data_IF_470636911559
#
_entry.id   IF_470636911559
#
_cell.length_a   1.000
_cell.length_b   1.000
_cell.length_c   1.000
_cell.angle_alpha   90.00
_cell.angle_beta   90.00
_cell.angle_gamma   90.00
#
_symmetry.space_group_name_H-M   'P 1'
#
loop_
_entity.id
_entity.type
_entity.pdbx_description
1 polymer ?
#
# COMPACT_ATOMS: atom_id res chain seq x y z
N UNK A 1 10.01 22.50 -9.32
CA UNK A 1 10.77 22.06 -8.18
C UNK A 1 9.41 21.37 -7.17
N UNK A 2 10.18 20.60 -6.49
CA UNK A 2 9.58 19.39 -5.63
C UNK A 2 9.21 20.40 -4.03
N UNK A 3 8.15 21.19 -4.20
CA UNK A 3 8.18 22.23 -3.11
C UNK A 3 8.52 21.67 -1.79
N UNK A 4 7.74 20.44 -1.35
CA UNK A 4 8.13 19.64 0.33
C UNK A 4 8.84 18.35 0.11
N UNK A 5 9.01 18.06 -1.03
CA UNK A 5 9.30 16.14 -1.07
C UNK A 5 10.74 16.29 -0.13
N UNK A 6 11.37 17.03 0.28
CA UNK A 6 12.76 16.39 0.80
C UNK A 6 12.84 17.02 2.29
N UNK A 7 12.06 18.13 2.45
CA UNK A 7 12.49 18.88 3.68
C UNK A 7 10.93 18.79 4.94
N UNK A 8 11.68 19.38 5.95
CA UNK A 8 10.58 18.95 7.23
C UNK A 8 10.05 18.11 7.78
N UNK A 9 11.01 17.03 8.40
CA UNK A 9 11.40 16.26 9.13
C UNK A 9 11.34 17.08 10.70
N UNK A 10 10.20 16.40 11.19
CA UNK A 10 9.81 16.40 12.54
C UNK A 10 10.98 15.76 13.61
N UNK A 11 11.66 16.53 14.62
CA UNK A 11 12.86 16.28 15.32
C UNK A 11 12.07 15.38 16.09
N UNK A 12 10.88 15.15 16.69
CA UNK A 12 10.06 14.05 17.68
C UNK A 12 9.85 12.85 16.68
N UNK A 13 10.34 12.50 15.45
CA UNK A 13 10.27 11.26 15.02
C UNK A 13 11.76 10.77 15.22
N UNK A 14 12.43 11.48 15.34
CA UNK A 14 13.95 11.03 15.57
C UNK A 14 14.28 10.39 16.82
N UNK A 15 13.78 11.56 17.67
CA UNK A 15 14.09 11.45 19.00
C UNK A 15 13.14 9.76 19.60
N UNK A 16 11.88 9.43 19.28
CA UNK A 16 11.08 8.35 19.54
C UNK A 16 12.06 7.28 19.37
N UNK A 17 12.70 6.99 17.93
CA UNK A 17 12.96 5.99 17.31
C UNK A 17 14.56 6.04 18.27
N UNK A 18 15.73 7.00 18.27
CA UNK A 18 16.66 6.84 18.74
C UNK A 18 17.02 6.90 20.32
N UNK A 19 15.75 6.92 20.44
CA UNK A 19 15.77 7.64 22.48
C UNK A 19 16.73 8.71 22.91
N UNK A 20 16.92 9.82 21.88
CA UNK A 20 18.03 11.19 22.20
C UNK A 20 16.77 11.85 22.91
N UNK A 21 17.27 13.02 23.44
CA UNK A 21 16.75 14.00 23.63
C UNK A 21 16.27 15.13 22.42
N UNK A 22 15.12 15.86 22.84
CA UNK A 22 14.72 16.62 21.45
C UNK A 22 16.37 18.12 21.52
N UNK A 23 16.78 18.04 22.70
CA UNK A 23 17.79 19.55 22.49
C UNK A 23 18.85 19.01 21.89
N UNK A 24 19.44 17.28 21.52
CA UNK A 24 20.42 16.75 20.67
C UNK A 24 20.34 16.72 19.44
N UNK A 25 19.24 16.98 19.11
CA UNK A 25 18.33 16.94 17.49
C UNK A 25 18.45 18.54 16.84
N UNK A 26 18.36 18.89 15.66
CA UNK A 26 18.19 20.08 15.26
C UNK A 26 16.66 20.62 14.95
N UNK A 27 16.32 21.72 15.31
CA UNK A 27 14.86 21.80 15.37
C UNK A 27 14.06 21.44 13.32
N UNK A 28 15.32 21.67 12.69
CA UNK A 28 15.18 21.53 11.49
C UNK A 28 16.01 20.44 10.92
N UNK A 29 16.07 18.97 11.20
CA UNK A 29 16.42 17.65 10.53
C UNK A 29 16.61 17.66 9.51
N UNK A 30 18.33 17.44 8.58
CA UNK A 30 18.29 17.17 7.48
C UNK A 30 17.73 15.05 7.45
N UNK A 31 17.62 14.81 6.09
CA UNK A 31 17.30 13.20 5.71
C UNK A 31 18.64 12.97 5.85
N UNK A 32 20.34 13.16 6.24
CA UNK A 32 21.13 12.69 6.64
C UNK A 32 21.22 12.07 8.09
N UNK A 33 19.97 12.74 9.04
CA UNK A 33 19.68 12.36 10.37
C UNK A 33 18.68 11.33 10.68
N UNK A 34 17.92 10.81 9.19
CA UNK A 34 16.62 10.24 9.40
C UNK A 34 17.45 9.00 9.87
N UNK A 35 17.01 8.13 11.09
CA UNK A 35 17.30 6.82 11.78
C UNK A 35 16.73 5.53 10.82
N UNK A 36 17.16 4.28 10.93
CA UNK A 36 17.00 3.56 10.34
C UNK A 36 18.04 3.10 9.18
N UNK A 37 17.97 2.14 7.98
CA UNK A 37 18.65 1.85 6.89
C UNK A 37 18.26 3.13 5.44
N UNK A 38 16.85 2.38 5.70
CA UNK A 38 16.37 2.78 3.68
C UNK A 38 15.60 4.25 4.28
N UNK A 39 15.81 4.77 5.20
CA UNK A 39 14.50 6.53 5.37
C UNK A 39 15.92 7.13 4.37
N UNK A 40 17.44 6.68 4.43
CA UNK A 40 18.25 7.88 3.68
C UNK A 40 18.43 7.38 2.34
N UNK A 41 18.51 6.11 2.10
CA UNK A 41 18.36 5.73 0.68
C UNK A 41 17.11 6.12 -0.47
N UNK A 42 15.95 6.20 0.41
CA UNK A 42 14.97 6.73 -0.09
C UNK A 42 14.60 8.26 -0.44
N UNK A 43 15.12 8.64 0.60
CA UNK A 43 14.97 10.26 0.71
C UNK A 43 16.44 10.86 -0.84
N UNK A 44 17.44 9.51 -0.64
CA UNK A 44 18.06 10.80 -2.19
C UNK A 44 17.29 10.11 -3.52
N UNK A 45 16.57 9.07 -3.90
CA UNK A 45 15.05 8.70 -4.72
C UNK A 45 13.78 9.30 -4.59
N UNK A 46 13.50 10.39 -3.78
CA UNK A 46 12.35 11.35 -3.86
C UNK A 46 11.96 11.71 -4.85
N UNK A 47 12.88 12.36 -6.03
CA UNK A 47 12.32 12.83 -7.02
C UNK A 47 11.80 12.13 -8.50
N UNK A 48 11.83 10.34 -8.28
CA UNK A 48 11.92 9.35 -8.69
C UNK A 48 10.51 8.71 -8.18
N UNK A 49 9.92 8.93 -7.31
CA UNK A 49 8.83 8.47 -7.14
C UNK A 49 7.31 9.21 -7.51
N UNK A 50 6.58 8.05 -7.86
CA UNK A 50 5.12 8.92 -8.51
C UNK A 50 4.48 9.89 -7.86
N UNK A 51 3.44 10.35 -8.50
CA UNK A 51 2.72 11.36 -7.88
C UNK A 51 1.61 10.73 -7.23
N UNK A 52 0.91 10.27 -6.31
CA UNK A 52 -0.92 9.94 -5.80
C UNK A 52 -1.33 10.89 -6.62
N UNK A 53 -1.39 12.15 -6.37
CA UNK A 53 -1.70 13.64 -7.02
C UNK A 53 -1.50 14.34 -7.47
N UNK A 54 -2.03 14.72 -8.53
CA UNK A 54 -1.38 16.08 -9.33
C UNK A 54 -0.53 17.12 -7.97
N UNK A 55 0.37 18.25 -8.79
CA UNK A 55 0.76 18.97 -7.81
C UNK A 55 -0.55 20.23 -7.53
N UNK A 56 -0.62 20.20 -6.33
CA UNK A 56 -1.35 21.00 -6.04
C UNK A 56 -0.75 22.60 -5.05
N UNK A 57 -0.31 23.18 -5.41
CA UNK A 57 0.45 23.87 -5.05
C UNK A 57 -0.04 25.66 -4.52
N UNK A 58 0.17 25.72 -3.34
CA UNK A 58 -0.57 27.13 -2.65
C UNK A 58 0.30 27.69 -1.38
N UNK A 59 0.24 29.28 -1.53
CA UNK A 59 0.72 29.34 -0.72
C UNK A 59 0.01 30.16 1.00
N UNK A 60 1.12 29.71 1.52
CA UNK A 60 0.79 29.32 2.89
C UNK A 60 1.27 30.37 3.86
N UNK A 61 1.01 30.83 4.78
CA UNK A 61 1.99 31.89 6.03
C UNK A 61 1.55 30.96 7.21
N UNK A 62 2.78 30.78 7.79
CA UNK A 62 3.22 30.16 9.27
C UNK A 62 2.74 31.16 10.26
N UNK A 63 1.71 30.97 11.35
CA UNK A 63 1.64 31.66 12.08
C UNK A 63 2.83 31.87 12.95
N UNK A 64 3.60 30.96 13.03
CA UNK A 64 4.47 31.03 14.03
C UNK A 64 5.51 32.19 13.92
N UNK A 65 6.10 32.19 12.44
CA UNK A 65 7.10 32.93 12.16
C UNK A 65 6.96 34.05 11.34
N UNK A 66 5.78 34.09 10.84
CA UNK A 66 4.58 34.86 10.64
C UNK A 66 4.93 35.38 8.58
N UNK A 67 5.88 33.74 8.29
CA UNK A 67 6.74 34.21 6.53
C UNK A 67 5.82 33.53 5.80
N UNK A 68 5.57 33.84 4.59
CA UNK A 68 4.96 33.12 3.61
C UNK A 68 5.20 32.63 2.81
N UNK A 69 5.09 31.23 2.29
CA UNK A 69 6.09 29.79 1.70
C UNK A 69 4.62 29.33 0.66
N UNK A 70 5.08 28.61 -0.68
CA UNK A 70 4.55 27.59 -1.01
C UNK A 70 4.66 26.31 -1.05
N UNK A 71 3.37 25.63 -0.78
CA UNK A 71 3.23 24.40 -0.90
C UNK A 71 2.50 23.30 -1.33
N UNK A 72 3.07 22.06 -1.81
CA UNK A 72 1.86 21.34 -2.38
C UNK A 72 1.12 20.60 -1.16
N UNK A 73 0.00 20.92 -2.10
CA UNK A 73 -0.99 20.39 -0.60
C UNK A 73 -1.59 18.96 -1.35
N UNK A 74 -1.06 18.75 -2.17
CA UNK A 74 -1.68 17.03 -2.65
C UNK A 74 -3.47 17.31 -2.47
N UNK A 75 -4.04 16.63 -3.09
CA UNK A 75 -5.09 16.01 -2.46
C UNK A 75 -5.63 16.93 -1.47
N UNK A 76 -6.64 18.07 -1.54
CA UNK A 76 -7.43 19.00 -0.77
C UNK A 76 -9.13 18.29 -0.78
N UNK A 77 -9.53 18.01 0.21
CA UNK A 77 -11.04 17.25 0.32
C UNK A 77 -11.75 18.74 1.23
N UNK A 78 -12.93 18.64 0.62
CA UNK A 78 -13.63 19.83 0.92
C UNK A 78 -15.07 19.21 1.80
N UNK A 79 -15.34 19.35 3.50
CA UNK A 79 -16.08 19.08 3.73
C UNK A 79 -17.13 19.79 3.11
N UNK A 80 -18.41 19.37 2.52
CA UNK A 80 -19.38 19.65 2.26
C UNK A 80 -20.43 20.68 2.84
N UNK A 81 -20.63 19.57 4.09
CA UNK A 81 -21.49 19.91 4.96
C UNK A 81 -21.06 21.85 5.94
N UNK A 82 -19.85 21.75 5.76
CA UNK A 82 -19.62 22.50 6.99
C UNK A 82 -18.99 24.06 5.70
N UNK A 83 -19.00 23.42 4.08
CA UNK A 83 -18.94 24.76 3.13
C UNK A 83 -20.56 24.73 3.21
N UNK A 84 -21.36 24.37 3.30
CA UNK A 84 -23.04 24.72 3.00
C UNK A 84 -23.32 25.77 4.05
N UNK A 85 -22.96 25.32 5.18
CA UNK A 85 -23.01 25.93 6.46
C UNK A 85 -22.29 27.70 6.78
N UNK A 86 -21.03 27.38 6.10
CA UNK A 86 -20.50 28.79 6.21
C UNK A 86 -20.78 29.78 5.21
N UNK A 87 -21.92 29.17 3.64
CA UNK A 87 -22.47 30.51 2.61
C UNK A 87 -23.39 30.70 3.54
N UNK A 88 -24.34 29.87 4.12
CA UNK A 88 -25.68 30.20 5.17
C UNK A 88 -25.82 31.17 6.12
N UNK A 89 -24.36 31.19 6.69
CA UNK A 89 -24.04 32.23 7.92
C UNK A 89 -23.91 33.44 7.51
N UNK A 90 -23.56 34.20 6.55
CA UNK A 90 -23.26 35.43 5.94
C UNK A 90 -24.59 36.31 6.66
N UNK A 91 -24.47 36.14 7.62
CA UNK A 91 -25.75 37.30 8.48
C UNK A 91 -25.05 38.53 9.28
N UNK A 92 -25.62 39.40 9.00
CA UNK A 92 -24.75 40.58 9.69
C UNK A 92 -24.69 40.76 11.21
N UNK A 93 -23.66 40.79 11.66
CA UNK A 93 -23.11 41.07 12.91
C UNK A 93 -21.21 41.17 13.35
N UNK A 94 -20.93 42.26 13.53
CA UNK A 94 -19.56 41.83 13.23
C UNK A 94 -18.46 41.19 14.87
N UNK A 95 -18.48 40.93 15.43
CA UNK A 95 -18.25 39.79 16.50
C UNK A 95 -17.99 38.75 16.93
N UNK A 96 -18.51 37.83 15.75
CA UNK A 96 -17.93 36.09 15.74
C UNK A 96 -16.78 36.58 14.32
N UNK A 97 -15.34 35.74 14.22
CA UNK A 97 -14.44 35.72 13.40
C UNK A 97 -15.26 35.02 12.65
N UNK A 98 -15.77 35.33 11.31
CA UNK A 98 -16.19 35.02 9.85
C UNK A 98 -15.41 33.20 10.03
N UNK A 99 -16.56 32.11 9.70
CA UNK A 99 -15.89 30.66 9.58
C UNK A 99 -15.10 30.97 8.35
N UNK A 100 -14.07 30.29 8.44
CA UNK A 100 -12.94 30.01 7.00
C UNK A 100 -13.24 28.94 6.27
N UNK A 101 -12.91 29.26 5.06
CA UNK A 101 -13.05 28.20 4.10
C UNK A 101 -11.64 27.28 4.63
N UNK A 102 -10.86 27.52 5.16
CA UNK A 102 -9.90 26.98 5.91
C UNK A 102 -10.68 25.81 6.86
N UNK A 103 -11.77 26.02 7.18
CA UNK A 103 -12.26 25.11 8.30
C UNK A 103 -12.92 23.92 7.64
N UNK A 104 -13.16 24.07 6.30
CA UNK A 104 -13.51 23.10 5.37
C UNK A 104 -13.47 21.96 4.99
N UNK A 105 -11.73 22.09 4.87
CA UNK A 105 -10.71 21.85 4.27
C UNK A 105 -9.97 20.79 5.20
N UNK A 106 -9.15 19.40 4.47
CA UNK A 106 -8.70 18.69 5.17
C UNK A 106 -7.38 18.33 3.54
N UNK A 107 -6.40 18.06 3.63
CA UNK A 107 -5.12 17.99 2.79
C UNK A 107 -4.36 16.66 3.11
N UNK A 108 -3.76 16.10 1.66
CA UNK A 108 -3.10 14.93 2.21
C UNK A 108 -1.50 14.98 2.16
N UNK A 109 -0.82 16.36 1.51
CA UNK A 109 0.32 16.88 1.06
C UNK A 109 0.93 17.08 2.39
N UNK A 110 2.10 16.19 2.73
CA UNK A 110 3.12 16.37 4.08
C UNK A 110 3.86 17.91 3.96
N UNK A 111 3.67 19.12 4.59
CA UNK A 111 4.68 19.76 4.35
C UNK A 111 4.68 20.07 6.18
N UNK A 112 6.02 20.93 6.34
CA UNK A 112 6.34 22.06 7.18
C UNK A 112 6.81 23.05 6.90
N UNK A 113 6.77 24.30 7.70
CA UNK A 113 7.23 25.35 7.68
C UNK A 113 9.10 25.37 7.03
N UNK A 114 9.33 25.93 6.13
CA UNK A 114 10.59 25.97 5.88
C UNK A 114 12.58 26.19 6.70
N UNK A 115 11.45 27.46 7.45
CA UNK A 115 12.51 27.50 8.48
C UNK A 115 12.67 27.97 9.52
N UNK A 116 11.41 27.54 10.33
CA UNK A 116 11.21 26.79 11.89
C UNK A 116 10.69 25.54 12.25
N UNK A 117 10.39 25.04 10.92
CA UNK A 117 9.69 23.44 10.96
C UNK A 117 8.59 23.20 11.91
N UNK A 118 7.68 24.07 12.07
CA UNK A 118 6.18 24.48 12.73
C UNK A 118 5.36 23.82 11.57
N UNK A 119 4.36 23.04 12.29
CA UNK A 119 3.01 22.14 11.60
C UNK A 119 1.71 22.16 12.14
N UNK A 120 0.96 22.88 11.47
CA UNK A 120 -0.66 23.07 12.04
C UNK A 120 -1.08 24.35 12.47
N UNK A 121 0.33 25.62 12.04
CA UNK A 121 -0.02 26.63 12.22
C UNK A 121 -0.39 27.77 10.70
N UNK A 122 -1.16 27.53 10.51
CA UNK A 122 -1.06 27.87 8.77
C UNK A 122 -2.53 29.14 8.77
N UNK A 123 -2.27 30.30 7.39
CA UNK A 123 -3.24 31.02 7.42
C UNK A 123 -3.49 30.79 5.83
N UNK A 124 -4.47 30.53 5.03
CA UNK A 124 -4.35 31.19 3.72
C UNK A 124 -4.14 32.66 3.70
N UNK A 125 -3.47 33.07 2.57
CA UNK A 125 -3.10 34.28 1.70
C UNK A 125 -4.52 34.74 0.85
N UNK A 126 -4.89 35.93 1.05
CA UNK A 126 -6.39 35.82 0.30
C UNK A 126 -6.30 35.82 -1.33
N UNK A 127 -5.34 35.72 -2.35
CA UNK A 127 -5.39 34.47 -3.21
C UNK A 127 -5.55 33.54 -3.20
N UNK A 128 -5.17 32.70 -2.78
CA UNK A 128 -5.57 31.06 -1.64
C UNK A 128 -7.01 30.58 -1.33
N UNK A 129 -7.21 32.21 -0.53
CA UNK A 129 -8.85 31.45 -0.05
C UNK A 129 -9.80 31.62 -1.48
N UNK A 130 -9.61 32.24 -2.02
CA UNK A 130 -10.54 32.93 -3.55
C UNK A 130 -9.66 31.37 -4.12
N UNK A 131 -8.73 30.49 -4.42
CA UNK A 131 -8.31 29.06 -5.15
C UNK A 131 -9.24 28.08 -4.37
N UNK A 132 -9.07 28.36 -3.50
CA UNK A 132 -9.82 27.29 -2.73
C UNK A 132 -11.34 27.28 -2.94
N UNK A 133 -11.89 28.80 -2.87
CA UNK A 133 -13.26 28.57 -3.31
C UNK A 133 -13.65 28.15 -4.64
N UNK A 134 -12.98 28.24 -5.28
CA UNK A 134 -12.63 27.82 -6.63
C UNK A 134 -12.35 26.63 -6.83
N UNK A 135 -11.56 25.71 -6.42
CA UNK A 135 -11.58 24.78 -6.16
C UNK A 135 -12.89 23.88 -5.55
N UNK A 136 -13.60 24.53 -5.00
CA UNK A 136 -14.76 23.71 -4.60
C UNK A 136 -16.12 23.50 -5.80
N UNK A 137 -15.99 24.78 -6.66
CA UNK A 137 -16.44 24.77 -7.87
C UNK A 137 -16.41 23.49 -8.61
N UNK A 138 -15.13 23.18 -8.91
CA UNK A 138 -14.21 22.34 -9.72
C UNK A 138 -14.61 21.01 -9.43
N UNK A 139 -14.57 20.96 -7.87
CA UNK A 139 -14.41 19.22 -7.16
C UNK A 139 -16.48 19.17 -7.23
N UNK A 140 -17.41 20.35 -7.46
CA UNK A 140 -18.88 20.03 -7.65
C UNK A 140 -18.74 19.73 -9.48
N UNK A 141 -17.99 19.95 -9.93
CA UNK A 141 -18.37 19.85 -11.48
C UNK A 141 -17.33 18.46 -11.64
N UNK A 142 -16.71 18.24 -11.21
CA UNK A 142 -15.74 16.44 -11.62
C UNK A 142 -15.93 15.58 -10.48
N UNK A 143 -17.19 15.61 -9.45
CA UNK A 143 -17.14 15.03 -8.47
C UNK A 143 -17.57 13.27 -9.05
N UNK A 144 -18.40 12.95 -10.43
CA UNK A 144 -18.10 11.77 -11.48
C UNK A 144 -16.74 11.53 -11.42
N UNK A 145 -15.94 11.92 -11.66
CA UNK A 145 -14.47 11.70 -12.89
C UNK A 145 -13.59 10.97 -11.94
N UNK A 146 -12.80 10.35 -12.48
CA UNK A 146 -11.39 9.58 -11.60
C UNK A 146 -10.72 10.20 -10.78
N UNK A 147 -11.25 10.39 -9.39
CA UNK A 147 -10.80 10.86 -7.89
C UNK A 147 -9.19 11.16 -7.79
N UNK A 148 -8.45 9.38 -8.90
CA UNK A 148 -7.30 9.82 -8.40
C UNK A 148 -6.17 11.12 -9.15
N UNK A 149 -7.13 11.84 -10.20
CA UNK A 149 -6.64 13.07 -10.66
C UNK A 149 -6.99 14.49 -10.58
N UNK A 150 -7.84 14.29 -9.56
CA UNK A 150 -8.28 15.75 -9.13
C UNK A 150 -7.12 16.25 -7.42
N UNK A 151 -6.62 17.36 -7.91
CA UNK A 151 -6.03 18.43 -6.83
C UNK A 151 -7.62 19.07 -5.53
N UNK A 152 -8.78 18.71 -5.85
CA UNK A 152 -9.87 18.78 -5.34
C UNK A 152 -10.80 18.04 -5.36
N UNK A 153 -11.94 17.58 -3.94
CA UNK A 153 -12.81 16.74 -4.19
C UNK A 153 -13.60 16.76 -3.44
N UNK A 154 -15.00 16.58 -3.11
CA UNK A 154 -15.55 16.62 -1.84
C UNK A 154 -15.52 15.52 -0.89
N UNK A 155 -15.62 15.59 0.18
CA UNK A 155 -15.41 14.19 1.13
C UNK A 155 -14.76 14.52 2.38
N UNK A 156 -14.48 13.73 3.41
CA UNK A 156 -13.72 13.67 4.80
C UNK A 156 -13.05 12.94 5.03
N UNK A 157 -11.83 12.91 5.08
CA UNK A 157 -10.36 12.24 5.19
C UNK A 157 -10.69 12.05 6.82
N UNK A 158 -10.70 10.83 6.85
CA UNK A 158 -10.72 10.32 8.73
C UNK A 158 -9.33 8.83 8.92
N UNK A 159 -8.69 8.87 9.52
CA UNK A 159 -8.31 7.91 9.99
C UNK A 159 -9.29 6.76 10.49
N UNK A 160 -8.39 5.49 10.88
CA UNK A 160 -8.88 4.57 11.04
C UNK A 160 -10.02 4.23 12.76
N UNK A 161 -9.12 4.97 13.61
CA UNK A 161 -10.28 5.41 14.50
C UNK A 161 -11.43 6.57 14.50
N UNK A 162 -11.52 6.87 13.76
CA UNK A 162 -12.31 8.25 12.86
C UNK A 162 -12.02 9.64 13.38
N UNK A 163 -10.85 9.54 13.87
CA UNK A 163 -10.38 11.19 13.80
C UNK A 163 -10.31 12.04 12.69
N UNK A 164 -10.46 12.93 12.74
CA UNK A 164 -10.05 13.87 11.48
C UNK A 164 -9.21 14.64 11.59
N UNK A 165 -8.32 14.96 10.36
CA UNK A 165 -7.06 16.27 10.99
C UNK A 165 -7.19 16.96 9.54
N UNK A 166 -6.52 18.56 9.55
CA UNK A 166 -6.24 19.11 8.63
C UNK A 166 -5.43 18.65 7.95
N UNK A 167 -4.41 18.95 8.33
CA UNK A 167 -3.25 18.61 7.21
C UNK A 167 -2.44 16.99 8.13
N UNK A 168 -1.29 16.44 7.02
CA UNK A 168 -0.89 15.44 6.99
C UNK A 168 0.05 15.47 7.92
N UNK A 169 0.41 16.42 8.73
CA UNK A 169 1.46 17.15 10.23
C UNK A 169 0.53 17.08 11.04
N UNK A 170 -0.55 17.26 11.15
CA UNK A 170 -1.68 17.18 12.37
C UNK A 170 -1.58 15.62 12.50
N UNK A 171 -1.95 14.56 11.48
CA UNK A 171 -1.55 13.45 11.13
C UNK A 171 -0.24 13.03 12.18
N UNK A 172 0.55 13.59 11.46
CA UNK A 172 1.77 12.52 11.90
C UNK A 172 1.80 13.27 13.96
N UNK A 173 1.62 14.60 14.40
CA UNK A 173 1.80 14.97 15.41
C UNK A 173 0.70 14.24 16.34
N UNK A 174 -0.37 13.55 15.72
CA UNK A 174 -1.26 12.66 16.86
C UNK A 174 -0.66 11.31 16.92
N UNK A 175 -0.15 11.14 15.88
CA UNK A 175 0.25 9.52 16.10
C UNK A 175 1.85 9.45 16.99
N UNK A 176 2.19 10.22 16.59
CA UNK A 176 3.49 10.69 17.65
C UNK A 176 3.80 11.04 18.76
N UNK A 177 2.76 11.56 19.14
CA UNK A 177 1.92 11.75 20.72
C UNK A 177 1.22 10.44 21.00
N UNK A 178 0.72 9.01 20.56
CA UNK A 178 0.11 8.06 20.62
C UNK A 178 1.75 7.17 21.40
N UNK A 179 2.59 7.07 20.38
CA UNK A 179 3.52 6.40 20.07
C UNK A 179 4.47 6.99 21.43
N UNK A 180 4.45 8.50 22.07
CA UNK A 180 5.33 8.55 23.18
C UNK A 180 4.71 7.78 24.55
N UNK A 181 3.34 7.32 24.77
CA UNK A 181 2.87 6.76 25.54
C UNK A 181 3.50 5.16 25.28
N UNK A 182 3.12 4.82 23.80
CA UNK A 182 3.42 3.10 23.48
C UNK A 182 3.98 3.26 22.71
N UNK A 183 5.56 3.19 22.69
CA UNK A 183 6.65 3.06 21.73
C UNK A 183 6.77 2.06 21.39
N UNK A 184 6.01 1.15 21.74
CA UNK A 184 6.58 -0.48 21.20
C UNK A 184 5.25 -1.44 20.56
N UNK A 185 4.08 0.00 20.05
CA UNK A 185 2.81 -0.65 19.08
C UNK A 185 3.85 -0.51 17.89
N UNK A 186 3.53 -1.42 17.10
CA UNK A 186 3.56 -2.24 15.52
C UNK A 186 2.87 -0.78 14.80
N UNK A 187 1.59 -1.49 14.90
CA UNK A 187 0.23 -1.06 14.03
C UNK A 187 0.25 0.68 14.34
N UNK A 188 0.82 1.39 15.29
CA UNK A 188 0.62 2.68 15.26
C UNK A 188 2.22 3.13 14.64
N UNK A 189 2.84 2.68 14.68
CA UNK A 189 4.33 2.99 13.98
C UNK A 189 3.51 2.68 12.18
N UNK A 190 2.82 1.48 11.97
CA UNK A 190 2.61 1.38 10.34
C UNK A 190 1.81 2.25 10.29
N UNK A 191 0.52 2.87 10.49
CA UNK A 191 -0.18 4.13 10.57
C UNK A 191 0.14 5.11 10.11
N UNK A 192 1.40 5.76 11.21
CA UNK A 192 2.20 6.94 11.00
C UNK A 192 2.52 6.64 9.83
N UNK A 193 3.29 5.81 9.41
CA UNK A 193 3.91 5.39 7.73
C UNK A 193 3.32 5.52 7.15
N UNK A 194 1.73 5.19 6.48
CA UNK A 194 0.93 5.13 5.83
C UNK A 194 0.18 6.57 5.66
N UNK A 195 0.35 7.13 6.58
CA UNK A 195 -0.08 8.69 6.89
C UNK A 195 0.90 9.35 6.08
N UNK A 196 2.79 9.13 6.37
CA UNK A 196 3.89 9.87 5.49
C UNK A 196 3.67 9.39 3.58
N UNK A 197 3.16 8.20 3.66
CA UNK A 197 2.60 7.94 1.91
C UNK A 197 1.51 8.64 1.62
N UNK A 198 0.37 8.64 2.28
CA UNK A 198 -0.44 9.63 1.61
C UNK A 198 -0.21 10.52 1.47
N UNK A 199 0.66 11.29 2.22
CA UNK A 199 1.65 12.69 2.40
C UNK A 199 2.71 12.82 1.07
N UNK A 200 3.05 11.82 0.61
CA UNK A 200 4.26 11.81 -0.48
C UNK A 200 5.14 11.53 0.02
N UNK A 201 5.79 11.46 1.48
CA UNK A 201 7.13 11.30 2.50
C UNK A 201 7.57 9.89 2.07
N UNK A 202 7.71 9.04 1.12
CA UNK A 202 8.55 7.83 0.81
C UNK A 202 9.66 7.90 2.11
N UNK A 203 10.21 8.51 2.17
CA UNK A 203 11.22 8.03 3.10
C UNK A 203 11.48 8.11 4.40
N UNK A 204 10.13 9.11 5.24
CA UNK A 204 9.61 8.99 6.40
C UNK A 204 8.52 7.55 6.66
N UNK A 205 8.12 7.75 5.31
CA UNK A 205 7.37 6.51 5.50
C UNK A 205 8.23 5.01 5.81
N UNK A 206 9.39 5.07 4.90
CA UNK A 206 10.22 4.08 5.24
C UNK A 206 10.62 3.76 6.37
N UNK A 207 11.27 4.98 6.87
CA UNK A 207 11.56 4.82 8.54
C UNK A 207 10.47 4.60 9.38
N UNK A 208 9.14 4.93 9.45
CA UNK A 208 8.44 4.17 9.87
C UNK A 208 7.64 3.02 10.06
N UNK A 209 8.15 2.37 8.70
CA UNK A 209 7.78 1.19 8.47
C UNK A 209 9.20 0.40 9.13
N UNK A 210 9.93 0.59 9.01
CA UNK A 210 11.11 -0.12 9.71
C UNK A 210 11.32 -0.35 10.74
N UNK A 211 10.52 0.84 11.56
CA UNK A 211 10.59 1.01 13.11
C UNK A 211 9.48 -0.18 13.39
N UNK A 212 8.19 -0.64 12.52
CA UNK A 212 6.96 -1.20 13.01
C UNK A 212 7.65 -2.46 12.93
N UNK A 213 8.49 -2.85 11.82
CA UNK A 213 9.22 -4.48 11.53
C UNK A 213 10.37 -4.50 12.54
N UNK A 214 10.78 -3.86 13.33
CA UNK A 214 11.46 -4.01 15.06
C UNK A 214 10.93 -4.55 15.63
N UNK A 215 9.62 -4.30 16.04
CA UNK A 215 8.53 -4.37 17.04
C UNK A 215 8.01 -5.65 16.57
N UNK A 216 7.58 -5.77 15.35
CA UNK A 216 6.66 -7.07 14.73
C UNK A 216 6.96 -7.22 13.50
N UNK A 217 8.26 -7.95 13.77
CA UNK A 217 9.23 -8.44 11.93
C UNK A 217 7.59 -9.27 10.96
N UNK A 218 6.70 -10.06 11.49
CA UNK A 218 6.00 -10.40 11.03
C UNK A 218 4.80 -9.41 10.73
N UNK A 219 4.70 -8.20 10.77
CA UNK A 219 3.57 -7.21 10.33
C UNK A 219 3.72 -6.96 9.04
N UNK A 220 2.52 -8.01 8.17
CA UNK A 220 2.30 -7.87 6.42
C UNK A 220 2.29 -6.82 6.10
N UNK A 221 1.66 -5.80 6.42
CA UNK A 221 1.19 -4.84 6.16
C UNK A 221 2.43 -3.91 5.79
N UNK A 222 3.37 -3.67 7.17
CA UNK A 222 4.94 -3.00 6.95
C UNK A 222 5.79 -3.91 5.98
N UNK A 223 6.14 -5.42 5.90
CA UNK A 223 6.57 -6.00 4.74
C UNK A 223 6.16 -5.40 3.47
N UNK A 224 4.57 -5.80 3.26
CA UNK A 224 4.46 -5.44 2.01
C UNK A 224 4.76 -3.93 1.29
N UNK A 225 4.26 -2.49 2.62
CA UNK A 225 4.55 -1.44 2.08
C UNK A 225 6.26 -0.82 1.92
N UNK A 226 7.42 -1.73 2.62
CA UNK A 226 8.36 -0.92 2.81
C UNK A 226 9.12 -1.94 1.54
N UNK A 227 8.72 -3.29 1.13
CA UNK A 227 9.13 -4.31 -0.38
C UNK A 227 8.76 -3.00 -1.19
N UNK A 228 7.57 -2.52 -1.45
CA UNK A 228 7.22 -1.41 -2.73
C UNK A 228 7.77 -0.38 -2.24
N UNK A 229 8.16 0.48 -1.76
CA UNK A 229 9.19 1.99 -1.32
C UNK A 229 10.30 1.36 -1.96
N UNK A 230 10.93 0.44 -1.69
CA UNK A 230 11.99 -0.18 -2.20
C UNK A 230 12.49 -0.62 -3.62
N UNK A 231 11.22 -1.23 -4.02
CA UNK A 231 11.01 -1.03 -5.32
C UNK A 231 11.12 0.07 -6.18
N UNK A 232 10.46 0.94 -5.90
CA UNK A 232 10.09 2.21 -6.72
C UNK A 232 11.60 2.94 -6.17
N UNK A 233 12.33 3.06 -4.97
CA UNK A 233 13.90 3.24 -4.82
C UNK A 233 14.90 2.52 -5.54
N UNK A 234 14.57 1.92 -6.44
CA UNK A 234 15.75 0.78 -7.64
C UNK A 234 16.31 -0.04 -6.29
N UNK A 235 16.02 -0.44 -5.30
CA UNK A 235 16.61 -1.10 -4.53
C UNK A 235 16.07 -2.71 -4.16
N UNK A 236 16.05 -3.36 -5.38
CA UNK A 236 15.30 -4.36 -5.70
C UNK A 236 15.47 -5.88 -4.87
N UNK A 237 16.94 -5.89 -5.01
CA UNK A 237 17.07 -7.20 -3.72
C UNK A 237 16.33 -6.67 -2.70
N UNK A 238 16.55 -5.83 -1.74
CA UNK A 238 16.09 -5.42 -0.28
C UNK A 238 14.39 -5.60 -0.80
N UNK A 239 13.68 -5.12 -1.90
CA UNK A 239 12.70 -5.02 -2.54
C UNK A 239 12.08 -6.61 -2.23
N UNK A 240 12.64 -7.38 -2.99
CA UNK A 240 11.83 -8.62 -3.00
C UNK A 240 12.04 -9.25 -1.69
N UNK A 241 13.18 -9.16 -1.23
CA UNK A 241 13.11 -10.01 0.85
C UNK A 241 12.14 -9.41 2.01
N UNK A 242 12.00 -8.42 1.41
CA UNK A 242 10.54 -7.96 2.35
C UNK A 242 9.18 -8.80 1.66
N UNK A 243 9.65 -8.41 0.22
CA UNK A 243 7.61 -9.07 -0.29
C UNK A 243 8.22 -10.51 -0.37
N UNK A 244 8.97 -11.25 -0.14
CA UNK A 244 8.93 -12.53 0.53
C UNK A 244 8.83 -12.78 1.46
N UNK A 245 8.93 -11.87 2.66
CA UNK A 245 8.61 -12.12 3.83
C UNK A 245 7.20 -11.88 4.23
N UNK A 246 6.56 -11.19 3.46
CA UNK A 246 5.34 -10.77 3.55
C UNK A 246 4.30 -12.14 2.86
N UNK A 247 4.42 -13.16 1.91
CA UNK A 247 4.47 -14.20 1.35
C UNK A 247 4.54 -15.01 2.78
N UNK A 248 5.24 -15.04 3.07
CA UNK A 248 5.60 -16.02 4.36
C UNK A 248 4.47 -15.77 5.73
N UNK A 249 4.95 -14.82 6.05
CA UNK A 249 4.05 -14.35 7.44
C UNK A 249 2.41 -14.14 7.12
N UNK A 250 1.91 -14.16 6.09
CA UNK A 250 0.21 -13.80 5.92
C UNK A 250 -0.43 -15.02 6.42
N UNK A 251 -0.63 -16.24 5.81
CA UNK A 251 -0.70 -17.38 6.81
C UNK A 251 -1.32 -17.13 8.41
N UNK A 252 -0.27 -16.63 8.54
CA UNK A 252 -0.15 -16.82 10.66
C UNK A 252 -0.59 -15.54 10.75
N UNK A 253 -0.82 -14.50 10.09
CA UNK A 253 -1.16 -12.67 10.30
C UNK A 253 -2.24 -12.28 10.42
N UNK A 254 -3.63 -13.05 11.78
CA UNK A 254 -4.34 -12.74 12.14
C UNK A 254 -5.55 -11.03 11.95
N UNK A 255 -4.47 -10.45 11.94
CA UNK A 255 -5.14 -8.89 11.95
C UNK A 255 -5.73 -8.16 10.70
N UNK A 256 -5.67 -8.73 9.52
CA UNK A 256 -6.16 -8.82 8.41
C UNK A 256 -7.09 -9.43 7.86
N UNK A 257 -8.15 -9.09 6.80
CA UNK A 257 -9.44 -9.86 6.55
C UNK A 257 -9.07 -10.67 5.65
N UNK A 258 -9.45 -11.93 5.21
CA UNK A 258 -8.95 -12.23 4.03
C UNK A 258 -9.02 -12.26 2.63
N UNK A 259 -9.70 -11.31 2.66
CA UNK A 259 -10.39 -10.69 1.00
C UNK A 259 -8.79 -9.89 1.17
N UNK A 260 -9.09 -8.51 2.35
CA UNK A 260 -7.65 -7.52 1.97
C UNK A 260 -5.84 -8.17 2.20
N UNK A 261 -6.32 -9.30 2.45
CA UNK A 261 -4.76 -10.40 2.42
C UNK A 261 -4.84 -10.66 0.92
N UNK A 262 -5.84 -11.55 0.60
CA UNK A 262 -5.47 -11.43 -0.92
C UNK A 262 -4.78 -10.77 -1.87
N UNK A 263 -6.20 -9.68 -1.79
CA UNK A 263 -5.57 -8.28 -2.64
C UNK A 263 -3.81 -8.08 -2.17
N UNK A 264 -3.77 -7.81 -1.02
CA UNK A 264 -2.41 -7.33 -0.91
C UNK A 264 -1.27 -8.35 -1.36
N UNK A 265 -1.36 -9.71 -1.20
CA UNK A 265 -0.29 -10.35 -1.48
C UNK A 265 -0.29 -10.68 -3.48
N UNK A 266 -1.81 -10.26 -3.62
CA UNK A 266 -1.61 -10.36 -5.18
C UNK A 266 -0.36 -9.08 -5.83
N UNK A 267 -0.95 -7.90 -5.15
CA UNK A 267 -0.06 -6.87 -5.23
C UNK A 267 1.20 -6.75 -4.92
N UNK A 268 1.62 -7.53 -4.34
CA UNK A 268 2.88 -8.09 -3.71
C UNK A 268 3.67 -8.88 -4.80
N UNK A 269 2.70 -9.78 -5.32
CA UNK A 269 3.43 -10.43 -6.72
C UNK A 269 3.25 -10.05 -7.71
N UNK A 270 2.52 -9.00 -8.25
CA UNK A 270 2.80 -8.04 -9.09
C UNK A 270 3.97 -7.10 -9.28
N UNK A 271 4.28 -6.57 -7.55
CA UNK A 271 5.54 -6.21 -7.64
C UNK A 271 6.87 -7.12 -7.52
N UNK A 272 6.59 -8.20 -7.32
CA UNK A 272 8.00 -9.31 -7.71
C UNK A 272 8.15 -9.79 -9.40
N UNK A 273 6.85 -9.94 -9.87
CA UNK A 273 6.76 -9.87 -11.26
C UNK A 273 7.57 -8.86 -12.38
N UNK A 274 7.65 -7.74 -11.63
CA UNK A 274 7.61 -6.29 -12.53
C UNK A 274 9.26 -6.15 -12.24
N UNK A 275 9.77 -6.71 -10.69
CA UNK A 275 10.85 -7.04 -10.46
C UNK A 275 11.99 -7.53 -11.15
N UNK A 276 11.42 -8.83 -11.51
CA UNK A 276 12.49 -9.79 -12.43
C UNK A 276 11.93 -10.25 -13.52
N UNK A 277 10.83 -9.13 -13.89
CA UNK A 277 10.66 -9.07 -15.72
C UNK A 277 10.32 -10.71 -16.21
N UNK A 278 10.71 -11.40 -15.45
CA UNK A 278 10.31 -12.83 -15.72
C UNK A 278 9.64 -14.48 -15.19
N UNK A 279 8.65 -14.28 -15.91
CA UNK A 279 7.93 -15.63 -15.18
C UNK A 279 8.33 -17.06 -14.67
N UNK A 280 9.33 -17.74 -15.44
CA UNK A 280 10.15 -18.46 -15.04
C UNK A 280 11.03 -18.84 -13.79
N UNK A 281 11.57 -17.13 -13.25
CA UNK A 281 12.53 -16.69 -12.44
C UNK A 281 11.71 -16.02 -11.39
N UNK A 282 10.45 -15.81 -11.17
CA UNK A 282 9.52 -15.19 -10.61
C UNK A 282 9.04 -16.44 -10.10
N UNK A 283 8.54 -17.71 -10.64
CA UNK A 283 7.63 -18.53 -10.05
C UNK A 283 8.78 -19.69 -9.33
N UNK A 284 10.00 -19.54 -9.84
CA UNK A 284 11.35 -20.39 -9.30
C UNK A 284 11.79 -20.08 -7.44
N UNK A 285 11.67 -18.73 -7.56
CA UNK A 285 12.10 -17.63 -6.71
C UNK A 285 10.72 -17.75 -5.28
N UNK A 286 9.39 -17.79 -5.57
CA UNK A 286 8.74 -17.81 -4.73
C UNK A 286 8.98 -18.06 -3.67
N UNK A 287 8.26 -18.38 -2.47
CA UNK A 287 8.85 -18.53 -1.45
C UNK A 287 8.34 -19.59 -0.77
N UNK A 288 8.43 -20.89 -0.78
CA UNK A 288 8.00 -22.65 -0.78
C UNK A 288 7.38 -22.88 0.33
N UNK A 289 6.55 -24.19 0.38
CA UNK A 289 5.79 -24.27 1.48
C UNK A 289 7.09 -24.70 2.99
N UNK A 290 8.36 -25.17 2.70
CA UNK A 290 9.30 -25.31 3.83
C UNK A 290 9.67 -23.47 4.38
N UNK A 291 10.05 -23.05 3.61
CA UNK A 291 10.33 -21.22 3.95
C UNK A 291 8.89 -20.75 5.25
N UNK A 292 7.98 -21.11 4.65
CA UNK A 292 6.22 -21.06 5.63
C UNK A 292 6.60 -21.90 6.95
N UNK A 293 7.38 -22.41 7.52
CA UNK A 293 7.47 -23.41 8.58
C UNK A 293 8.39 -22.74 9.50
N UNK A 294 7.74 -22.61 10.95
CA UNK A 294 8.62 -22.10 12.27
C UNK A 294 9.31 -23.31 12.31
N UNK A 295 10.47 -23.11 12.95
CA UNK A 295 11.54 -23.99 13.80
C UNK A 295 10.98 -25.22 14.28
N UNK A 296 10.58 -26.53 14.01
CA UNK A 296 10.20 -27.50 14.93
C UNK A 296 8.81 -28.07 13.93
N UNK A 297 7.95 -27.07 13.05
CA UNK A 297 7.19 -27.65 12.88
C UNK A 297 7.62 -28.75 11.60
N UNK A 298 6.71 -29.77 11.27
CA UNK A 298 6.59 -30.60 10.26
C UNK A 298 5.77 -30.45 8.87
N UNK A 299 5.88 -30.31 7.83
CA UNK A 299 4.82 -29.50 6.74
C UNK A 299 3.93 -30.93 6.94
N UNK A 300 2.24 -30.50 7.44
CA UNK A 300 1.34 -31.12 7.19
C UNK A 300 1.05 -31.53 5.97
N UNK A 301 0.15 -32.80 6.00
CA UNK A 301 -0.65 -33.66 4.35
C UNK A 301 -1.22 -31.98 4.03
N UNK A 302 -1.87 -31.01 4.23
CA UNK A 302 -2.33 -29.94 3.92
C UNK A 302 -1.46 -29.25 2.62
N UNK A 303 -0.74 -29.58 2.48
CA UNK A 303 0.99 -28.67 1.61
C UNK A 303 0.43 -30.00 0.84
N UNK A 304 0.07 -31.22 0.41
CA UNK A 304 0.04 -31.95 -0.55
C UNK A 304 -0.52 -31.04 -1.92
N UNK A 305 -0.04 -30.27 -2.53
CA UNK A 305 -0.77 -29.47 -3.52
C UNK A 305 -0.77 -30.49 -5.12
N UNK A 306 -1.85 -31.27 -5.41
CA UNK A 306 -2.13 -31.82 -6.61
C UNK A 306 -1.90 -30.30 -7.77
N UNK A 307 -1.09 -30.83 -8.60
CA UNK A 307 -0.71 -29.75 -10.15
C UNK A 307 -2.03 -28.31 -9.93
N UNK A 308 -1.32 -27.18 -10.05
CA UNK A 308 -2.71 -26.66 -10.24
C UNK A 308 -2.53 -25.97 -11.95
N UNK A 309 -3.85 -25.90 -11.96
CA UNK A 309 -3.24 -24.69 -13.49
C UNK A 309 -3.65 -23.54 -12.75
N UNK A 310 -2.61 -22.60 -13.57
CA UNK A 310 -2.92 -21.29 -13.05
C UNK A 310 -2.78 -20.66 -14.70
N UNK A 311 -4.11 -19.20 -15.22
CA UNK A 311 -3.80 -19.01 -16.32
C UNK A 311 -3.98 -17.59 -15.99
N UNK A 312 -2.32 -16.87 -15.65
CA UNK A 312 -2.57 -15.41 -16.11
C UNK A 312 -2.46 -14.21 -16.65
N UNK A 313 -3.51 -13.77 -17.00
CA UNK A 313 -3.81 -12.26 -17.25
C UNK A 313 -2.86 -10.98 -17.09
N UNK A 314 -2.34 -10.55 -18.14
CA UNK A 314 -1.62 -9.16 -17.52
C UNK A 314 -2.29 -8.09 -17.75
N UNK A 315 -3.71 -8.03 -17.61
CA UNK A 315 -4.77 -7.08 -17.52
C UNK A 315 -5.82 -7.26 -16.54
N UNK A 316 -5.20 -8.21 -16.08
CA UNK A 316 -6.57 -8.46 -14.63
C UNK A 316 -5.30 -9.56 -13.73
N UNK A 317 -4.88 -8.77 -12.88
CA UNK A 317 -4.19 -8.74 -11.61
C UNK A 317 -4.91 -9.97 -10.81
N UNK A 318 -6.52 -10.38 -10.71
CA UNK A 318 -7.02 -10.87 -10.05
C UNK A 318 -6.84 -12.45 -10.84
N UNK A 319 -6.08 -12.72 -11.28
CA UNK A 319 -5.79 -14.07 -11.94
C UNK A 319 -4.72 -14.19 -11.45
N UNK A 320 -3.92 -14.04 -10.48
CA UNK A 320 -3.05 -13.96 -9.43
C UNK A 320 -3.85 -14.73 -8.21
N UNK A 321 -4.75 -14.58 -8.01
CA UNK A 321 -5.63 -14.93 -6.70
C UNK A 321 -5.51 -16.14 -6.15
N UNK A 322 -5.61 -17.22 -6.91
CA UNK A 322 -5.10 -18.71 -6.75
C UNK A 322 -4.11 -18.98 -6.10
N UNK A 323 -2.84 -18.03 -6.68
CA UNK A 323 -1.66 -17.64 -6.49
C UNK A 323 -1.21 -17.87 -4.86
N UNK A 324 -1.86 -16.11 -4.70
CA UNK A 324 -2.04 -15.56 -3.39
C UNK A 324 -2.19 -16.44 -2.30
N UNK A 325 -4.25 -17.17 -2.72
CA UNK A 325 -4.37 -17.86 -1.87
C UNK A 325 -3.42 -19.15 -0.95
N UNK A 326 -2.65 -19.66 -2.14
CA UNK A 326 -1.44 -20.10 -1.70
C UNK A 326 -0.81 -20.62 0.27
N UNK A 327 -0.16 -18.58 -0.23
CA UNK A 327 0.05 -18.15 0.88
C UNK A 327 -1.05 -17.72 2.37
N UNK A 328 -2.42 -17.56 2.47
CA UNK A 328 -3.08 -17.11 2.86
C UNK A 328 -3.61 -18.08 4.30
N UNK A 329 -3.21 -19.30 3.93
CA UNK A 329 -2.81 -20.01 5.04
C UNK A 329 -4.37 -20.30 5.08
N UNK A 330 -5.25 -20.52 6.77
CA UNK A 330 -6.30 -20.54 7.28
C UNK A 330 -7.53 -19.27 7.02
N UNK A 331 -6.75 -18.59 6.73
CA UNK A 331 -7.66 -17.07 5.67
C UNK A 331 -8.61 -18.07 4.92
N UNK A 332 -7.88 -18.72 4.23
CA UNK A 332 -8.57 -19.05 2.86
C UNK A 332 -9.69 -19.81 2.90
N UNK A 333 -10.63 -20.43 4.25
CA UNK A 333 -11.38 -20.91 4.17
C UNK A 333 -12.59 -20.19 4.83
N UNK A 334 -12.66 -18.89 5.17
CA UNK A 334 -13.07 -17.28 5.27
C UNK A 334 -13.60 -16.57 3.49
N UNK A 335 -12.54 -17.14 2.57
CA UNK A 335 -13.03 -16.82 1.11
C UNK A 335 -14.37 -17.47 0.56
N UNK A 336 -15.37 -16.25 0.13
CA UNK A 336 -16.53 -16.55 -0.31
C UNK A 336 -16.77 -17.21 -1.45
N UNK A 337 -15.76 -16.69 -2.46
CA UNK A 337 -15.75 -17.20 -3.73
C UNK A 337 -15.01 -18.21 -4.65
N UNK A 338 -14.40 -18.77 -3.56
CA UNK A 338 -13.59 -20.56 -3.76
C UNK A 338 -12.96 -20.24 -5.06
N UNK A 339 -12.57 -19.59 -5.06
CA UNK A 339 -11.46 -18.86 -6.62
C UNK A 339 -10.40 -20.12 -6.37
N UNK A 340 -9.66 -20.22 -5.49
CA UNK A 340 -8.57 -21.45 -5.65
C UNK A 340 -9.16 -22.39 -5.76
N UNK A 341 -10.32 -23.05 -5.12
CA UNK A 341 -10.65 -24.59 -4.93
C UNK A 341 -11.14 -24.54 -6.70
N UNK A 342 -11.63 -23.32 -7.27
CA UNK A 342 -12.15 -23.85 -8.63
C UNK A 342 -10.70 -24.13 -9.62
N UNK A 343 -9.93 -23.29 -9.56
CA UNK A 343 -8.39 -23.52 -10.06
C UNK A 343 -7.58 -24.81 -10.05
N UNK A 344 -7.95 -25.64 -8.82
CA UNK A 344 -6.99 -27.04 -8.51
C UNK A 344 -8.47 -27.87 -8.92
N UNK A 345 -9.78 -27.61 -9.41
CA UNK A 345 -10.64 -28.84 -9.75
C UNK A 345 -10.65 -29.04 -11.23
N UNK A 346 -9.45 -29.37 -12.07
CA UNK A 346 -9.34 -29.04 -12.65
C UNK A 346 -7.94 -30.47 -13.26
N UNK A 347 -8.69 -31.71 -12.71
CA UNK A 347 -7.87 -32.54 -13.36
C UNK A 347 -9.18 -33.87 -13.52
N UNK A 348 -9.26 -34.20 -14.51
CA UNK A 348 -10.21 -35.00 -15.52
C UNK A 348 -10.85 -36.68 -14.57
N UNK A 349 -12.10 -36.96 -15.00
CA UNK A 349 -12.82 -37.69 -14.93
C UNK A 349 -11.76 -39.60 -15.89
N UNK A 350 -10.53 -39.17 -16.02
CA UNK A 350 -9.86 -40.28 -17.41
C UNK A 350 -8.74 -40.78 -16.61
N UNK A 351 -8.48 -42.04 -15.97
CA UNK A 351 -7.63 -42.10 -15.18
C UNK A 351 -6.22 -42.19 -16.20
N UNK A 352 -5.18 -41.95 -16.01
CA UNK A 352 -4.06 -41.74 -16.95
C UNK A 352 -3.34 -42.90 -16.33
N UNK A 353 -3.87 -44.00 -16.55
CA UNK A 353 -2.98 -45.20 -16.60
C UNK A 353 -3.15 -45.81 -18.06
N UNK A 354 -2.30 -46.81 -19.48
CA UNK A 354 -3.05 -47.60 -20.09
C UNK A 354 -3.19 -48.83 -19.25
N UNK A 355 -4.22 -49.28 -19.69
CA UNK A 355 -5.20 -50.61 -19.28
C UNK A 355 -4.15 -51.78 -20.22
N UNK A 356 -2.95 -52.57 -19.54
CA UNK A 356 -2.38 -53.80 -20.10
C UNK A 356 -3.31 -53.99 -20.84
N UNK A 357 -3.11 -54.78 -22.05
CA UNK A 357 -3.38 -55.20 -23.01
C UNK A 357 -3.85 -56.73 -22.42
N UNK A 358 -4.23 -57.12 -21.85
CA UNK A 358 -4.87 -58.75 -21.05
C UNK A 358 -5.17 -59.04 -22.73
N UNK A 359 -4.27 -60.42 -23.80
CA UNK A 359 -4.81 -60.74 -24.40
C UNK A 359 -5.70 -61.31 -24.13
N UNK A 360 -6.77 -60.95 -24.95
CA UNK A 360 -8.22 -62.38 -25.22
C UNK A 360 -8.39 -63.39 -26.34
N UNK A 361 -7.30 -64.16 -25.86
CA UNK A 361 -7.24 -65.44 -26.98
C UNK A 361 -9.23 -65.94 -26.91
N UNK A 362 -9.10 -65.57 -27.84
CA UNK A 362 -10.40 -66.81 -28.67
C UNK A 362 -11.21 -66.26 -29.74
N UNK A 363 -11.12 -66.65 -30.72
CA UNK A 363 -11.98 -67.20 -31.11
C UNK A 363 -13.08 -65.83 -32.56
N UNK A 364 -12.87 -65.85 -34.07
CA UNK A 364 -14.11 -65.77 -34.47
C UNK A 364 -13.61 -66.53 -36.09
N UNK A 365 -14.20 -67.76 -36.63
CA UNK A 365 -14.07 -68.76 -37.26
C UNK A 365 -13.82 -67.60 -39.15
N UNK A 366 -12.93 -68.22 -39.42
CA UNK A 366 -12.55 -67.93 -41.00
C UNK A 366 -13.93 -69.04 -41.79
N UNK A 367 -14.43 -68.10 -42.56
CA UNK A 367 -15.14 -69.17 -43.83
C UNK A 367 -14.92 -68.31 -45.00
N UNK A 368 -13.45 -68.79 -45.55
CA UNK A 368 -14.06 -68.57 -46.96
C UNK A 368 -14.48 -67.76 -48.42
N UNK A 369 -13.36 -66.81 -48.93
CA UNK A 369 -13.69 -67.17 -50.16
C UNK A 369 -12.69 -67.44 -50.58
N UNK A 370 -12.63 -68.18 -52.12
CA UNK A 370 -12.07 -69.33 -53.14
C UNK A 370 -11.42 -68.52 -54.03
N UNK A 371 -10.40 -68.94 -54.34
CA UNK A 371 -9.90 -69.31 -56.35
C UNK A 371 -9.36 -67.77 -57.04
N UNK A 372 -8.55 -67.59 -57.16
CA UNK A 372 -7.64 -67.57 -58.57
C UNK A 372 -6.68 -68.57 -58.31
N UNK A 373 -6.45 -69.34 -59.39
CA UNK A 373 -5.23 -70.36 -59.22
C UNK A 373 -4.63 -69.99 -60.30
N UNK A 374 -3.04 -70.61 -60.20
CA UNK A 374 -1.87 -70.81 -61.61
C UNK A 374 -2.11 -69.66 -62.34
N UNK A 375 -0.39 -69.60 -62.61
CA UNK A 375 0.54 -70.55 -63.16
C UNK A 375 1.60 -69.78 -63.71
N UNK A 376 2.98 -70.40 -63.51
CA UNK A 376 4.25 -69.80 -63.69
C UNK A 376 5.17 -69.27 -62.81
#
# INVERSE_FOLDING_TARGET
>A
MAINRKYGINPRLISLITGKDLSEIPDSPTASKLPGHYGRIVAKEMDNFPREFPENVHSLICTSCNYKGNYDLGMVAIDHEKLKNLRQNKSMDGEIASPSIMDCIQATGYFRYRQCNAAGCWKLSGKTEIDFYFGSFAAAIFYNKDAGKQSFTYGVLSLVDGSRHRWATDVEEYYLNKLAGQPADSFTWNRLANSYLKGGRHDLAAVAFEQSLKIDPAQVESLYSLGRILHEAGEDEAAVEYLHQALINAGRYERMKAEDMRDMLTSAMECLLEIYEDFEIFFSDLPKAQDMLLPGETPGSSYAFKSMDLTICPDDYKSLYPLAEMYIGKHRDKLADGTFYKSISKMDKNPLFPEEVREKRSGKKKKKKKKKKKKK
#
